data_IF_604686563157
#
_entry.id   IF_604686563157
#
_cell.length_a   1.000
_cell.length_b   1.000
_cell.length_c   1.000
_cell.angle_alpha   90.00
_cell.angle_beta   90.00
_cell.angle_gamma   90.00
#
_symmetry.space_group_name_H-M   'P 1'
#
loop_
_entity.id
_entity.type
_entity.pdbx_description
1 polymer ?
#
# COMPACT_ATOMS: atom_id res chain seq x y z
N UNK A 1 22.13 15.22 18.20
CA UNK A 1 20.69 15.91 17.71
C UNK A 1 20.81 15.40 16.32
N UNK A 2 19.92 15.17 15.78
CA UNK A 2 19.33 14.56 14.29
C UNK A 2 19.08 16.55 13.64
N UNK A 3 20.31 16.69 12.86
CA UNK A 3 20.21 18.20 12.71
C UNK A 3 19.31 18.61 11.68
N UNK A 4 17.93 18.45 11.68
CA UNK A 4 17.27 19.29 10.63
C UNK A 4 16.18 19.69 11.68
N UNK A 5 15.79 21.35 11.28
CA UNK A 5 15.13 22.19 11.51
C UNK A 5 14.76 22.65 10.28
N UNK A 6 12.70 23.13 10.52
CA UNK A 6 12.28 23.47 9.58
C UNK A 6 11.51 22.96 8.49
N UNK A 7 10.59 23.27 7.28
CA UNK A 7 10.43 22.49 6.39
C UNK A 7 11.62 21.92 5.53
N UNK A 8 11.50 20.18 5.46
CA UNK A 8 12.11 19.45 4.44
C UNK A 8 11.12 18.64 4.43
N UNK A 9 11.97 18.00 2.92
CA UNK A 9 11.45 17.22 1.81
C UNK A 9 11.62 15.50 2.86
N UNK A 10 11.27 14.75 3.29
CA UNK A 10 11.79 13.32 3.07
C UNK A 10 10.58 12.46 1.91
N UNK A 11 11.34 11.36 2.22
CA UNK A 11 10.77 9.77 1.46
C UNK A 11 10.85 8.51 1.53
N UNK A 12 10.29 7.64 0.79
CA UNK A 12 10.87 6.06 0.68
C UNK A 12 9.72 5.27 1.64
N UNK A 13 10.29 4.11 2.15
CA UNK A 13 8.62 3.40 2.65
C UNK A 13 9.02 3.47 4.66
N UNK A 14 9.88 4.11 4.39
CA UNK A 14 10.11 4.67 5.76
C UNK A 14 9.05 5.94 6.20
N UNK A 15 8.64 7.02 5.70
CA UNK A 15 7.40 7.46 5.30
C UNK A 15 6.37 7.05 5.38
N UNK A 16 6.12 5.99 3.94
CA UNK A 16 4.78 5.46 3.75
C UNK A 16 4.36 4.48 4.88
N UNK A 17 5.16 3.87 5.61
CA UNK A 17 4.61 2.83 6.39
C UNK A 17 3.94 3.71 8.26
N UNK A 18 4.14 4.87 8.34
CA UNK A 18 3.94 5.60 9.75
C UNK A 18 2.41 6.20 9.01
N UNK A 19 2.15 6.72 7.77
CA UNK A 19 1.29 7.00 7.52
C UNK A 19 -0.16 5.61 6.71
N UNK A 20 0.55 4.54 6.60
CA UNK A 20 -0.48 3.46 6.21
C UNK A 20 -0.80 3.15 7.74
N UNK A 21 -0.11 3.23 8.93
CA UNK A 21 -0.27 2.70 10.16
C UNK A 21 -1.41 3.43 10.61
N UNK A 22 -1.39 4.70 10.69
CA UNK A 22 -2.17 5.61 11.03
C UNK A 22 -3.81 6.01 10.26
N UNK A 23 -3.64 5.50 8.91
CA UNK A 23 -5.21 5.35 8.32
C UNK A 23 -5.40 3.83 9.05
N UNK A 24 -4.88 2.85 9.05
CA UNK A 24 -5.32 1.72 9.17
C UNK A 24 -5.68 1.96 11.07
N UNK A 25 -5.09 2.76 11.56
CA UNK A 25 -5.68 2.92 13.12
C UNK A 25 -6.89 3.75 12.84
N UNK A 26 -7.07 4.66 12.21
CA UNK A 26 -7.91 5.27 12.04
C UNK A 26 -9.22 4.35 11.54
N UNK A 27 -9.40 3.63 10.96
CA UNK A 27 -10.62 2.59 10.50
C UNK A 27 -11.32 2.57 11.57
N UNK A 28 -10.42 2.12 12.92
CA UNK A 28 -10.92 2.05 14.20
C UNK A 28 -11.77 0.49 13.93
N UNK A 29 -11.25 -0.30 13.24
CA UNK A 29 -11.91 -2.03 13.10
C UNK A 29 -11.14 -2.98 13.32
N UNK A 30 -9.84 -2.92 14.25
CA UNK A 30 -8.81 -4.15 14.52
C UNK A 30 -9.61 -4.99 14.71
N UNK A 31 -11.01 -5.32 15.17
CA UNK A 31 -10.87 -7.01 15.87
C UNK A 31 -11.43 -7.50 14.70
N UNK A 32 -11.95 -6.75 14.01
CA UNK A 32 -12.47 -7.57 12.38
C UNK A 32 -11.30 -7.39 11.34
N UNK A 33 -10.24 -6.87 11.75
CA UNK A 33 -9.22 -7.09 10.56
C UNK A 33 -8.54 -8.55 11.08
N UNK A 34 -7.70 -9.05 9.67
CA UNK A 34 -7.11 -10.27 9.77
C UNK A 34 -5.76 -9.39 9.18
N UNK A 35 -5.30 -8.34 9.17
CA UNK A 35 -4.15 -7.58 8.67
C UNK A 35 -3.67 -7.87 7.04
N UNK A 36 -2.98 -8.39 6.65
CA UNK A 36 -2.96 -8.79 5.14
C UNK A 36 -3.51 -9.65 4.28
N UNK A 37 -3.96 -10.58 5.24
CA UNK A 37 -5.43 -11.22 4.95
C UNK A 37 -6.40 -11.31 4.07
N UNK A 38 -7.24 -9.62 4.44
CA UNK A 38 -8.01 -9.21 3.81
C UNK A 38 -7.67 -8.68 2.24
N UNK A 39 -6.80 -7.93 2.34
CA UNK A 39 -6.42 -7.72 0.46
C UNK A 39 -6.23 -8.58 -0.20
N UNK A 40 -5.72 -10.09 -0.10
CA UNK A 40 -5.45 -10.95 -0.87
C UNK A 40 -7.17 -11.45 -1.14
N UNK A 41 -8.00 -11.42 -0.34
CA UNK A 41 -9.99 -11.65 -0.41
C UNK A 41 -10.32 -10.69 -1.14
N UNK A 42 -9.95 -9.77 -1.28
CA UNK A 42 -11.20 -8.77 -2.30
C UNK A 42 -11.22 -9.64 -3.82
N UNK A 43 -12.14 -9.46 -4.10
CA UNK A 43 -12.63 -9.26 -5.74
C UNK A 43 -11.63 -7.92 -6.90
N UNK A 44 -11.67 -8.42 -7.62
CA UNK A 44 -11.13 -6.54 -8.38
C UNK A 44 -11.77 -6.06 -8.50
N UNK A 45 -13.22 -6.20 -7.98
CA UNK A 45 -13.82 -4.96 -8.22
C UNK A 45 -13.80 -3.99 -6.91
N UNK A 46 -13.93 -4.65 -5.57
CA UNK A 46 -13.57 -3.98 -4.65
C UNK A 46 -11.57 -3.73 -3.88
N UNK A 47 -11.00 -4.54 -4.90
CA UNK A 47 -9.46 -3.15 -5.17
C UNK A 47 -9.77 -2.32 -5.59
N UNK A 48 -10.40 -2.05 -6.85
CA UNK A 48 -10.54 -0.78 -7.56
C UNK A 48 -11.12 0.01 -6.80
N UNK A 49 -12.18 -0.35 -5.79
CA UNK A 49 -12.84 0.47 -4.82
C UNK A 49 -11.90 1.29 -4.01
N UNK A 50 -11.36 0.45 -3.36
CA UNK A 50 -10.50 0.35 -1.58
C UNK A 50 -9.29 1.20 -1.57
N UNK A 51 -8.93 0.39 -3.26
CA UNK A 51 -7.63 0.88 -3.28
C UNK A 51 -7.00 1.64 -4.75
N UNK A 52 -5.87 2.51 -4.71
CA UNK A 52 -5.68 3.26 -5.94
C UNK A 52 -4.59 2.69 -6.46
N UNK A 53 -4.40 1.72 -7.75
CA UNK A 53 -3.18 1.13 -8.01
C UNK A 53 -2.14 1.68 -8.49
N UNK A 54 -0.70 1.22 -7.82
CA UNK A 54 0.07 2.00 -7.92
C UNK A 54 1.15 0.64 -8.66
N UNK A 55 1.58 1.45 -10.20
CA UNK A 55 2.49 0.75 -10.65
C UNK A 55 4.10 0.86 -10.58
N UNK A 56 4.64 0.23 -10.58
CA UNK A 56 6.40 0.31 -10.13
C UNK A 56 7.03 -0.92 -10.96
N UNK A 57 7.95 -0.88 -11.73
CA UNK A 57 9.26 -1.31 -12.41
C UNK A 57 10.55 -1.33 -11.34
N UNK A 58 10.72 -3.20 -11.24
CA UNK A 58 12.10 -3.08 -10.90
C UNK A 58 13.18 -3.81 -11.93
N UNK A 59 14.63 -3.97 -11.55
CA UNK A 59 15.36 -4.53 -12.31
C UNK A 59 15.70 -5.71 -12.00
N UNK A 60 14.70 -6.21 -11.47
CA UNK A 60 14.83 -7.96 -11.13
C UNK A 60 14.68 -8.92 -11.82
N UNK A 61 13.53 -8.53 -12.95
CA UNK A 61 13.53 -9.33 -14.23
C UNK A 61 12.33 -10.73 -13.90
N UNK A 62 11.66 -10.82 -13.10
CA UNK A 62 10.84 -11.76 -12.40
C UNK A 62 9.46 -10.99 -12.22
N UNK A 63 8.35 -11.82 -11.87
CA UNK A 63 7.14 -10.83 -11.56
C UNK A 63 7.07 -10.55 -10.23
N UNK A 64 7.99 -10.28 -9.39
CA UNK A 64 7.57 -9.41 -8.19
C UNK A 64 8.62 -7.89 -8.69
N UNK A 65 9.35 -7.45 -9.77
CA UNK A 65 9.68 -6.73 -10.81
C UNK A 65 8.91 -6.20 -11.87
N UNK A 66 7.84 -6.89 -11.89
CA UNK A 66 6.67 -6.00 -12.52
C UNK A 66 5.59 -5.31 -12.23
N UNK A 67 4.36 -5.09 -12.95
CA UNK A 67 3.53 -4.50 -12.78
C UNK A 67 2.50 -5.11 -12.88
N UNK A 68 2.05 -6.35 -12.29
CA UNK A 68 0.82 -7.33 -12.71
C UNK A 68 0.60 -7.90 -13.67
N UNK A 69 1.72 -8.52 -14.55
CA UNK A 69 1.25 -8.94 -15.66
C UNK A 69 0.40 -10.57 -15.16
N UNK A 70 0.58 -10.68 -13.65
CA UNK A 70 -0.20 -11.95 -13.30
C UNK A 70 -1.54 -11.62 -12.44
N UNK A 71 -1.55 -10.71 -12.10
CA UNK A 71 -2.29 -9.90 -11.32
C UNK A 71 -2.59 -8.56 -11.64
N UNK A 72 -3.69 -8.40 -12.44
CA UNK A 72 -3.68 -6.69 -13.11
C UNK A 72 -3.86 -5.30 -12.39
N UNK A 73 -4.08 -5.62 -10.54
CA UNK A 73 -4.56 -5.01 -9.75
C UNK A 73 -3.44 -5.32 -8.94
N UNK A 74 -2.68 -5.99 -8.72
CA UNK A 74 -1.05 -6.12 -7.85
C UNK A 74 0.12 -5.60 -8.68
N UNK A 75 1.27 -5.04 -8.07
CA UNK A 75 2.59 -4.77 -8.76
C UNK A 75 3.69 -5.99 -7.72
N UNK A 76 4.22 -6.31 -8.02
CA UNK A 76 5.67 -6.86 -7.31
C UNK A 76 5.66 -5.58 -6.19
N UNK A 77 6.59 -4.23 -6.93
CA UNK A 77 7.10 -3.08 -6.08
C UNK A 77 5.95 -2.80 -5.23
N UNK A 78 4.73 -2.33 -5.85
CA UNK A 78 3.84 -1.60 -4.82
C UNK A 78 2.65 -2.71 -4.20
N UNK A 79 2.61 -3.62 -4.15
CA UNK A 79 2.16 -4.89 -4.06
C UNK A 79 0.42 -4.21 -4.66
N UNK A 80 -0.62 -4.08 -3.82
CA UNK A 80 -1.71 -3.77 -3.84
C UNK A 80 -2.31 -2.00 -4.12
N UNK A 81 -1.49 -1.35 -3.90
CA UNK A 81 -1.17 -0.04 -4.38
C UNK A 81 -1.62 0.93 -3.09
N UNK A 82 -1.87 1.64 -2.80
CA UNK A 82 -1.87 2.68 -1.71
C UNK A 82 -3.98 2.50 -1.51
N UNK A 83 -4.65 2.95 0.10
CA UNK A 83 -5.33 2.82 0.04
C UNK A 83 -6.24 3.81 -0.13
N UNK A 84 -7.77 3.67 -0.52
CA UNK A 84 -8.34 4.89 -1.04
C UNK A 84 -9.05 5.01 0.33
N UNK A 85 -8.66 5.60 1.05
CA UNK A 85 -8.91 6.05 2.09
C UNK A 85 -9.61 5.35 3.47
N UNK A 86 -9.77 5.69 4.62
CA UNK A 86 -9.81 4.49 5.86
C UNK A 86 -10.81 3.15 5.44
N UNK A 87 -11.81 2.89 4.34
CA UNK A 87 -12.43 1.79 4.12
C UNK A 87 -11.70 0.66 3.28
N UNK A 88 -10.94 1.41 3.06
CA UNK A 88 -9.62 0.25 2.36
C UNK A 88 -9.34 -1.04 3.70
N UNK A 89 -9.00 -1.02 4.93
CA UNK A 89 -9.18 -1.59 5.99
C UNK A 89 -10.35 -1.69 6.84
#
# INVERSE_FOLDING_TARGET
TYGYSGWFTVGGTSVASPLIAGIYGLAGNAKKQHAGKRLWTLTSQQHKKYLHAVSGSGTCGNYLCGDGRYKKDYSGPAGWGSPNGIAAF
#
